data_IF_792366894664
#
_entry.id   IF_792366894664
#
_cell.length_a   1.000
_cell.length_b   1.000
_cell.length_c   1.000
_cell.angle_alpha   90.00
_cell.angle_beta   90.00
_cell.angle_gamma   90.00
#
_symmetry.space_group_name_H-M   'P 1'
#
loop_
_entity.id
_entity.type
_entity.pdbx_description
1 polymer ?
#
# COMPACT_ATOMS: atom_id res chain seq x y z
N UNK A 1 26.13 -43.34 -3.94
CA UNK A 1 24.84 -43.67 -4.00
C UNK A 1 24.91 -42.89 -2.43
N UNK A 2 25.33 -43.37 -1.34
CA UNK A 2 25.58 -42.62 -0.02
C UNK A 2 25.96 -41.38 0.22
N UNK A 3 26.61 -40.70 -0.34
CA UNK A 3 26.86 -39.12 -0.81
C UNK A 3 25.90 -38.54 -0.92
N UNK A 4 25.23 -39.17 -2.49
CA UNK A 4 24.53 -38.39 -3.24
C UNK A 4 22.93 -37.80 -2.80
N UNK A 5 22.38 -38.94 -1.71
CA UNK A 5 21.59 -39.11 -0.13
C UNK A 5 21.73 -37.87 0.33
N UNK A 6 22.71 -37.94 0.85
CA UNK A 6 23.27 -37.19 1.77
C UNK A 6 23.43 -35.13 1.44
N UNK A 7 23.95 -35.17 -0.04
CA UNK A 7 23.66 -33.96 -1.00
C UNK A 7 22.42 -33.66 -0.88
N UNK A 8 21.54 -34.29 -1.07
CA UNK A 8 20.25 -34.37 -1.57
C UNK A 8 19.54 -33.83 0.28
N UNK A 9 19.57 -34.62 0.86
CA UNK A 9 19.06 -34.08 2.90
C UNK A 9 19.57 -32.92 2.86
N UNK A 10 21.09 -32.39 2.66
CA UNK A 10 21.14 -31.02 3.11
C UNK A 10 21.00 -29.98 2.65
N UNK A 11 20.43 -30.26 1.06
CA UNK A 11 20.00 -29.37 0.07
C UNK A 11 18.74 -29.26 0.43
N UNK A 12 17.97 -30.05 0.29
CA UNK A 12 16.81 -30.72 0.97
C UNK A 12 16.18 -29.50 2.40
N UNK A 13 17.00 -30.04 3.10
CA UNK A 13 17.21 -29.04 4.54
C UNK A 13 17.14 -27.81 4.45
N UNK A 14 18.04 -26.96 3.93
CA UNK A 14 18.36 -25.67 3.71
C UNK A 14 17.16 -25.05 3.43
N UNK A 15 16.26 -25.89 2.26
CA UNK A 15 15.18 -25.60 1.52
C UNK A 15 13.98 -25.14 2.53
N UNK A 16 14.07 -26.36 3.72
CA UNK A 16 12.97 -26.54 4.56
C UNK A 16 13.47 -25.22 6.01
N UNK A 17 14.42 -25.28 5.81
CA UNK A 17 15.23 -23.86 6.91
C UNK A 17 14.09 -22.49 6.54
N UNK A 18 14.06 -22.13 5.39
CA UNK A 18 13.57 -21.08 4.48
C UNK A 18 12.54 -20.93 4.44
N UNK A 19 11.93 -22.40 4.81
CA UNK A 19 10.30 -22.33 5.15
C UNK A 19 9.74 -22.55 6.69
N UNK A 20 10.83 -22.50 7.42
CA UNK A 20 10.58 -22.21 8.74
C UNK A 20 9.86 -20.96 9.06
N UNK A 21 8.89 -20.99 10.11
CA UNK A 21 8.04 -19.84 10.44
C UNK A 21 8.59 -18.65 10.78
N UNK A 22 9.79 -18.87 11.25
CA UNK A 22 10.77 -17.95 11.79
C UNK A 22 11.09 -17.40 10.69
N UNK A 23 11.87 -17.69 9.55
CA UNK A 23 12.37 -17.29 8.34
C UNK A 23 10.73 -16.80 7.25
N UNK A 24 9.83 -17.39 7.26
CA UNK A 24 8.48 -16.95 6.71
C UNK A 24 7.80 -15.78 7.33
N UNK A 25 7.77 -15.38 8.44
CA UNK A 25 7.65 -14.20 9.26
C UNK A 25 8.48 -13.05 8.93
N UNK A 26 9.88 -13.08 8.91
CA UNK A 26 10.63 -12.16 8.72
C UNK A 26 10.93 -11.84 6.70
N UNK A 27 10.87 -12.76 6.34
CA UNK A 27 10.50 -12.57 4.64
C UNK A 27 9.17 -11.55 4.76
N UNK A 28 7.91 -11.72 5.45
CA UNK A 28 6.39 -11.26 5.41
C UNK A 28 6.86 -9.66 5.70
N UNK A 29 7.23 -9.67 6.84
CA UNK A 29 7.54 -8.10 7.37
C UNK A 29 8.90 -7.45 6.86
N UNK A 30 9.89 -8.09 5.98
CA UNK A 30 10.19 -7.27 4.54
C UNK A 30 9.72 -6.93 3.56
N UNK A 31 8.78 -7.68 3.22
CA UNK A 31 7.71 -7.32 2.15
C UNK A 31 6.98 -6.98 2.29
N UNK A 32 5.96 -6.30 3.94
CA UNK A 32 4.99 -5.77 3.98
C UNK A 32 5.89 -4.11 4.42
N UNK A 33 7.03 -4.03 4.52
CA UNK A 33 7.83 -2.99 4.76
C UNK A 33 8.36 -2.47 3.22
N UNK A 34 8.31 -2.69 2.12
CA UNK A 34 8.71 -3.26 0.83
C UNK A 34 7.27 -2.30 0.27
N UNK A 35 6.42 -3.53 0.28
CA UNK A 35 4.89 -3.18 -0.10
C UNK A 35 4.45 -1.56 0.35
N UNK A 36 4.45 -1.19 1.62
CA UNK A 36 4.22 -0.32 1.92
C UNK A 36 5.00 0.76 1.71
N UNK A 37 6.14 0.93 1.18
CA UNK A 37 7.00 2.07 0.76
C UNK A 37 6.65 2.47 -0.90
N UNK A 38 6.48 1.50 -1.74
CA UNK A 38 5.69 1.68 -2.78
C UNK A 38 4.61 1.84 -2.70
N UNK A 39 3.00 1.81 -2.25
CA UNK A 39 1.95 2.49 -1.52
C UNK A 39 2.05 3.75 -1.29
N UNK A 40 3.08 4.40 -0.35
CA UNK A 40 3.05 5.46 0.10
C UNK A 40 4.07 6.72 -0.99
N UNK A 41 5.00 5.82 -1.84
CA UNK A 41 5.35 6.67 -2.87
C UNK A 41 4.26 7.14 -4.18
N UNK A 42 3.87 5.66 -4.26
CA UNK A 42 2.13 6.03 -5.19
C UNK A 42 1.19 6.86 -4.99
N UNK A 43 1.00 7.13 -3.54
CA UNK A 43 -0.11 7.72 -2.97
C UNK A 43 0.20 9.04 -3.24
N UNK A 44 1.71 9.28 -2.83
CA UNK A 44 2.57 10.80 -2.67
C UNK A 44 2.15 11.27 -4.58
N UNK A 45 2.73 10.52 -5.52
CA UNK A 45 2.12 10.19 -6.77
C UNK A 45 0.62 10.42 -6.99
N UNK A 46 -0.28 10.49 -6.46
CA UNK A 46 -1.47 10.81 -6.61
C UNK A 46 -1.95 9.73 -7.53
N UNK A 47 -1.49 8.56 -7.97
CA UNK A 47 -2.19 7.84 -8.99
C UNK A 47 -2.83 6.18 -8.76
N UNK A 48 -3.57 5.34 -8.82
CA UNK A 48 -3.65 4.41 -8.90
C UNK A 48 -3.22 3.08 -9.50
N UNK A 49 -3.48 1.94 -8.28
CA UNK A 49 -2.01 0.87 -8.96
C UNK A 49 -2.22 0.26 -10.08
N UNK A 50 -3.27 1.24 -11.29
CA UNK A 50 -3.32 0.70 -13.10
C UNK A 50 -2.08 2.51 -13.53
N UNK A 51 -1.48 2.95 -12.81
CA UNK A 51 -0.53 4.03 -13.16
C UNK A 51 -1.86 5.47 -13.63
N UNK A 52 -3.11 5.18 -13.60
CA UNK A 52 -3.72 6.67 -14.00
C UNK A 52 -4.02 7.64 -13.01
N UNK A 53 -4.17 8.70 -13.05
CA UNK A 53 -3.95 9.59 -11.82
C UNK A 53 -5.33 9.53 -11.09
N UNK A 54 -5.04 10.42 -10.17
CA UNK A 54 -6.39 10.40 -9.17
C UNK A 54 -7.18 11.42 -9.74
N UNK A 55 -8.71 11.37 -9.72
CA UNK A 55 -9.14 12.47 -10.09
C UNK A 55 -9.18 14.04 -9.52
N UNK A 56 -9.38 14.59 -9.61
CA UNK A 56 -8.67 16.15 -8.79
C UNK A 56 -9.74 16.78 -7.96
N UNK A 57 -9.35 16.89 -6.90
CA UNK A 57 -10.20 17.52 -5.91
C UNK A 57 -10.99 18.91 -7.04
N UNK A 58 -12.77 18.89 -6.84
CA UNK A 58 -13.67 19.44 -7.08
C UNK A 58 -13.36 20.94 -6.46
N UNK A 59 -13.32 22.32 -7.10
CA UNK A 59 -13.04 23.33 -6.98
C UNK A 59 -14.28 24.32 -6.26
N UNK A 60 -13.93 24.16 -5.16
CA UNK A 60 -15.63 24.74 -4.41
C UNK A 60 -16.03 26.25 -5.19
N UNK A 61 -17.32 26.28 -6.02
CA UNK A 61 -17.64 26.80 -6.37
C UNK A 61 -18.29 28.67 -5.27
N UNK A 62 -17.76 29.80 -5.42
CA UNK A 62 -17.43 30.85 -4.76
C UNK A 62 -16.27 31.09 -3.70
N UNK A 63 -15.47 29.66 -4.21
CA UNK A 63 -13.88 29.96 -3.58
C UNK A 63 -13.09 31.19 -4.02
N UNK A 64 -12.86 32.03 -4.12
CA UNK A 64 -11.97 33.33 -4.69
C UNK A 64 -11.04 32.60 -5.06
N UNK A 65 -10.65 32.91 -6.27
CA UNK A 65 -9.91 32.38 -7.43
C UNK A 65 -7.92 32.11 -6.29
N UNK A 66 -7.86 30.73 -6.10
CA UNK A 66 -6.73 31.18 -5.55
C UNK A 66 -5.18 31.20 -6.57
N UNK A 67 -5.73 31.51 -7.68
CA UNK A 67 -5.51 31.94 -9.12
C UNK A 67 -4.39 33.05 -8.89
N UNK A 68 -5.09 34.37 -7.25
CA UNK A 68 -3.49 35.25 -6.67
C UNK A 68 -2.82 34.90 -5.67
N UNK A 69 -3.03 33.97 -5.17
CA UNK A 69 -1.82 33.12 -4.62
C UNK A 69 -1.09 32.34 -5.15
N UNK A 70 -0.49 32.10 -6.35
CA UNK A 70 0.01 31.37 -7.25
C UNK A 70 1.47 30.43 -7.07
N UNK A 71 2.26 31.02 -5.94
CA UNK A 71 3.29 30.72 -5.24
C UNK A 71 3.36 30.14 -4.13
N UNK A 72 1.81 30.65 -2.87
CA UNK A 72 1.98 29.77 -1.71
C UNK A 72 1.36 28.79 -1.03
N UNK A 73 0.13 28.59 -1.91
CA UNK A 73 -0.95 27.56 -1.55
C UNK A 73 -0.65 26.36 -2.88
N UNK A 74 0.20 26.04 -3.19
CA UNK A 74 0.33 24.84 -3.72
C UNK A 74 -1.07 23.42 -2.83
N UNK A 75 -2.16 22.96 -3.85
CA UNK A 75 -2.90 22.48 -2.87
C UNK A 75 -2.78 21.10 -2.93
N UNK A 76 -2.08 20.80 -1.25
CA UNK A 76 -1.80 19.89 -0.58
C UNK A 76 -2.14 18.65 -1.14
N UNK A 77 -1.11 17.53 -1.58
CA UNK A 77 -1.41 16.30 -2.18
C UNK A 77 -2.46 15.57 -1.12
N UNK A 78 -3.15 15.00 -1.90
CA UNK A 78 -4.33 14.26 -1.03
C UNK A 78 -4.04 13.19 -0.03
N UNK A 79 -4.19 12.44 0.78
CA UNK A 79 -3.64 11.63 1.56
C UNK A 79 -3.00 12.40 2.35
N UNK A 80 -2.10 12.80 1.70
CA UNK A 80 -0.29 13.05 2.86
C UNK A 80 -0.30 12.80 3.68
N UNK A 81 -1.30 12.29 5.12
CA UNK A 81 -1.51 11.94 6.40
C UNK A 81 -1.77 10.87 6.46
N UNK A 82 -2.57 10.45 5.47
CA UNK A 82 -3.18 8.92 5.25
C UNK A 82 -1.92 7.82 5.05
N UNK A 83 -1.12 8.64 4.03
CA UNK A 83 0.47 7.39 3.64
C UNK A 83 1.32 7.43 4.34
N UNK A 84 1.35 8.19 6.04
CA UNK A 84 2.49 7.98 6.67
C UNK A 84 2.14 6.77 7.08
N UNK A 85 3.64 6.37 7.84
CA UNK A 85 3.65 5.09 8.94
C UNK A 85 2.90 4.97 9.90
N UNK A 86 2.47 6.03 10.13
CA UNK A 86 2.03 6.13 11.77
C UNK A 86 0.00 5.48 11.32
N UNK A 87 -0.23 5.91 10.15
CA UNK A 87 -1.53 5.33 9.73
C UNK A 87 -1.29 4.34 8.40
N UNK A 88 -0.47 4.00 7.71
CA UNK A 88 -0.82 2.85 6.99
C UNK A 88 0.43 2.18 7.57
N UNK A 89 -0.55 0.72 8.18
CA UNK A 89 -0.08 -0.18 9.09
C UNK A 89 0.49 -1.37 8.33
N UNK A 90 1.47 -2.18 8.83
CA UNK A 90 1.93 -3.47 8.59
C UNK A 90 1.19 -4.21 9.66
N UNK A 91 0.32 -5.41 9.54
CA UNK A 91 0.45 -6.35 10.55
C UNK A 91 0.46 -7.76 9.32
N UNK A 92 1.47 -8.37 10.24
CA UNK A 92 2.13 -9.98 9.63
C UNK A 92 2.19 -10.89 10.98
N UNK A 93 1.57 -12.14 10.85
CA UNK A 93 1.21 -13.30 11.63
C UNK A 93 1.85 -14.29 11.21
N UNK A 94 1.48 -15.74 11.17
CA UNK A 94 1.56 -17.15 10.58
C UNK A 94 0.72 -17.40 9.34
N UNK A 95 -0.10 -16.62 8.91
CA UNK A 95 -1.11 -17.09 7.63
C UNK A 95 -0.95 -15.78 6.66
N UNK A 96 -0.25 -15.03 7.48
CA UNK A 96 0.39 -13.69 6.16
C UNK A 96 0.62 -12.54 6.32
N UNK A 97 0.51 -11.67 5.58
CA UNK A 97 0.81 -10.05 5.71
C UNK A 97 -0.39 -9.75 5.43
N UNK A 98 -0.86 -8.15 5.56
CA UNK A 98 -2.22 -7.29 5.69
C UNK A 98 -1.21 -5.63 5.37
N UNK A 99 -1.83 -4.82 4.57
CA UNK A 99 -1.46 -3.71 4.54
C UNK A 99 -2.66 -2.74 4.85
N UNK A 100 -2.99 -2.32 5.83
CA UNK A 100 -4.03 -1.31 5.78
C UNK A 100 -3.98 0.02 6.69
N UNK A 101 -5.37 0.74 7.09
CA UNK A 101 -5.24 1.47 7.71
C UNK A 101 -5.71 1.73 9.02
N UNK A 102 -5.19 2.31 9.60
CA UNK A 102 -6.14 2.31 11.25
C UNK A 102 -7.26 2.93 11.42
N UNK A 103 -8.03 2.27 12.10
CA UNK A 103 -9.71 2.38 12.36
C UNK A 103 -10.44 3.66 11.91
N UNK A 104 -9.29 4.98 12.50
CA UNK A 104 -10.29 6.17 12.37
C UNK A 104 -9.98 7.03 10.61
N UNK A 105 -9.08 6.56 10.14
CA UNK A 105 -8.56 7.13 8.62
C UNK A 105 -9.05 5.74 7.79
N UNK A 106 -9.38 4.29 8.21
CA UNK A 106 -9.74 3.23 7.23
C UNK A 106 -11.25 3.76 6.91
N UNK A 107 -12.06 4.68 7.35
CA UNK A 107 -13.03 5.10 6.94
C UNK A 107 -12.96 6.11 5.88
N UNK A 108 -12.23 7.19 5.55
CA UNK A 108 -11.86 7.91 4.74
C UNK A 108 -11.26 7.00 3.88
N UNK A 109 -10.15 6.24 4.15
CA UNK A 109 -9.46 5.51 3.15
C UNK A 109 -10.61 4.86 1.83
N UNK A 110 -12.07 4.20 2.83
CA UNK A 110 -12.77 3.18 1.91
C UNK A 110 -13.81 4.65 1.07
N UNK A 111 -13.99 5.62 1.97
CA UNK A 111 -14.99 6.63 0.96
C UNK A 111 -14.37 7.01 -0.57
N UNK A 112 -13.08 6.92 -0.54
CA UNK A 112 -12.22 6.95 -2.08
C UNK A 112 -12.02 5.93 -2.53
N UNK A 113 -12.02 4.82 -1.77
CA UNK A 113 -11.45 3.04 -2.54
C UNK A 113 -12.72 2.65 -3.29
N UNK A 114 -14.05 2.75 -2.36
CA UNK A 114 -15.19 2.67 -2.98
C UNK A 114 -15.97 3.56 -3.46
N UNK A 115 -15.45 4.71 -3.88
CA UNK A 115 -16.50 5.90 -4.63
C UNK A 115 -17.53 5.74 -3.75
N UNK A 116 -17.77 5.76 -2.46
CA UNK A 116 -18.90 5.98 -1.41
C UNK A 116 -19.32 7.09 -1.48
N UNK A 117 -20.91 7.35 -1.19
CA UNK A 117 -21.76 9.01 -1.27
C UNK A 117 -21.13 8.68 0.49
N UNK A 118 -20.59 10.28 0.72
CA UNK A 118 -20.17 10.63 1.93
C UNK A 118 -20.32 11.97 2.12
N UNK A 119 -20.62 12.54 3.42
CA UNK A 119 -21.16 13.77 3.62
C UNK A 119 -19.42 14.42 3.39
N UNK A 120 -19.58 15.72 2.80
CA UNK A 120 -18.70 16.63 2.53
C UNK A 120 -17.74 17.50 3.50
N UNK A 121 -18.60 17.76 4.60
CA UNK A 121 -18.35 18.13 5.85
C UNK A 121 -19.47 17.72 7.20
N UNK A 122 -18.46 17.44 8.47
CA UNK A 122 -19.64 16.80 8.81
C UNK A 122 -21.24 17.50 9.37
N UNK A 123 -21.91 16.55 9.06
CA UNK A 123 -23.84 17.13 8.86
C UNK A 123 -23.84 17.43 7.67
N UNK A 124 -23.17 17.83 6.73
CA UNK A 124 -23.19 18.92 5.28
C UNK A 124 -24.13 17.42 4.52
N UNK A 125 -23.66 18.65 3.17
CA UNK A 125 -24.52 17.56 2.23
C UNK A 125 -23.46 16.04 1.55
N UNK A 126 -24.40 15.53 1.01
CA UNK A 126 -23.25 13.86 0.46
C UNK A 126 -23.47 14.23 -0.94
N UNK A 127 -21.96 13.77 -0.67
CA UNK A 127 -21.34 13.73 -2.25
C UNK A 127 -20.94 12.52 -2.41
N UNK A 128 -20.93 12.35 -4.31
CA UNK A 128 -20.81 10.88 -4.51
C UNK A 128 -19.06 11.10 -4.74
N UNK A 129 -18.44 10.41 -4.53
CA UNK A 129 -16.54 10.80 -4.34
C UNK A 129 -16.08 10.22 -5.58
N UNK A 130 -15.51 10.38 -6.16
CA UNK A 130 -14.78 9.33 -7.48
C UNK A 130 -13.48 8.41 -6.72
N UNK A 131 -13.36 7.22 -7.08
CA UNK A 131 -12.49 6.65 -6.69
C UNK A 131 -11.25 6.49 -7.24
N UNK A 132 -10.77 6.54 -5.71
CA UNK A 132 -9.33 6.70 -5.42
C UNK A 132 -8.45 5.55 -4.64
N UNK A 133 -8.16 4.41 -5.49
CA UNK A 133 -7.39 3.28 -4.78
C UNK A 133 -6.23 3.67 -4.26
N UNK A 134 -6.61 4.12 -3.07
CA UNK A 134 -5.08 4.40 -1.83
C UNK A 134 -4.65 3.58 -1.30
N UNK A 135 -5.11 2.21 -1.70
CA UNK A 135 -4.50 0.45 -1.16
C UNK A 135 -5.01 -0.17 -2.24
N UNK A 136 -4.01 -0.83 -2.78
CA UNK A 136 -4.03 -1.66 -4.16
C UNK A 136 -2.80 -1.75 -4.58
N UNK A 137 -2.57 -2.99 -5.02
CA UNK A 137 -1.46 -3.94 -5.82
C UNK A 137 -1.64 -3.24 -7.19
N UNK A 138 -0.13 -2.95 -7.43
CA UNK A 138 0.19 -2.49 -9.01
C UNK A 138 1.40 -3.48 -9.74
N UNK A 139 1.07 -3.39 -10.98
CA UNK A 139 2.44 -5.04 -11.19
C UNK A 139 3.42 -4.74 -10.96
N UNK A 140 3.98 -3.68 -10.38
CA UNK A 140 5.18 -3.35 -10.13
C UNK A 140 5.42 -4.44 -8.61
N UNK A 141 4.44 -3.90 -7.76
CA UNK A 141 4.38 -4.40 -5.99
C UNK A 141 4.14 -6.21 -6.55
N UNK A 142 3.36 -6.87 -7.73
CA UNK A 142 3.88 -8.32 -7.67
C UNK A 142 4.94 -8.84 -8.13
N UNK A 143 5.44 -7.92 -9.25
CA UNK A 143 7.24 -8.50 -9.76
C UNK A 143 7.65 -8.05 -8.21
N UNK A 144 7.70 -6.84 -7.35
CA UNK A 144 8.20 -6.89 -6.19
C UNK A 144 8.74 -8.23 -5.22
N UNK A 145 7.09 -8.85 -4.54
CA UNK A 145 6.54 -9.76 -4.50
C UNK A 145 7.22 -11.20 -5.17
N UNK A 146 7.19 -11.11 -6.32
CA UNK A 146 7.82 -12.14 -6.49
C UNK A 146 8.89 -12.63 -6.70
N UNK A 147 10.47 -11.51 -7.16
CA UNK A 147 11.30 -11.42 -7.14
C UNK A 147 11.85 -11.65 -5.23
N UNK A 148 11.00 -10.88 -4.33
CA UNK A 148 11.57 -10.87 -2.94
C UNK A 148 11.89 -12.11 -3.04
N UNK A 149 10.84 -13.19 -3.10
CA UNK A 149 10.04 -15.01 -2.73
C UNK A 149 11.11 -15.34 -3.48
N UNK A 150 11.75 -15.59 -4.40
CA UNK A 150 12.60 -16.50 -5.73
C UNK A 150 13.85 -16.04 -4.64
N UNK A 151 14.41 -14.64 -4.74
CA UNK A 151 15.54 -14.33 -3.69
C UNK A 151 15.63 -15.40 -2.26
N UNK A 152 14.62 -15.34 -1.63
CA UNK A 152 14.67 -15.69 -0.28
C UNK A 152 14.90 -17.20 -0.37
N UNK A 153 14.21 -17.79 -1.20
CA UNK A 153 14.42 -19.57 -1.36
C UNK A 153 15.56 -19.73 -2.16
N UNK A 154 16.02 -18.88 -3.34
CA UNK A 154 17.57 -19.18 -4.48
C UNK A 154 18.94 -18.78 -2.99
N UNK A 155 18.41 -18.36 -1.58
CA UNK A 155 19.82 -17.32 -1.48
C UNK A 155 19.88 -18.74 -0.10
#
# INVERSE_FOLDING_TARGET
MTDDLQALERWAGGLLAKLSPAARRQLLRELGRDLRRAQQSRVAAQRNPDGSAYEPRKVKAGGKRLREKAGRVKREAMFRKLRTARYLRIDVDNTGLAIGFDERLSRIARVHQEGQKAPVEPGGPLAQYPVRVVLGISPNDRELVRDRLIKHLSQ
#
